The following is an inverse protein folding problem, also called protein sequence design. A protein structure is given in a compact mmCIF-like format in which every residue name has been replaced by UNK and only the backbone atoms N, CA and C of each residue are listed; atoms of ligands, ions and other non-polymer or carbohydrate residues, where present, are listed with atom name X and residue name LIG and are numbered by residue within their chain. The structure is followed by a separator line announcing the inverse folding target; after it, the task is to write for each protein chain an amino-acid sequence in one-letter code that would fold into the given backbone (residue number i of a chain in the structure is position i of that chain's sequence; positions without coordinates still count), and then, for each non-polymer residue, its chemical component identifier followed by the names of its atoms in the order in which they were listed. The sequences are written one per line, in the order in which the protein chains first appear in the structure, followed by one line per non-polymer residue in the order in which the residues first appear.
data_IF_289301825375
#
_entry.id   IF_289301825375
#
_cell.length_a   1.000
_cell.length_b   1.000
_cell.length_c   1.000
_cell.angle_alpha   90.00
_cell.angle_beta   90.00
_cell.angle_gamma   90.00
#
_symmetry.space_group_name_H-M   'P 1'
#
loop_
_entity.id
_entity.type
_entity.pdbx_description
1 polymer ?
#
# COMPACT_ATOMS: atom_id res chain seq x y z
N UNK A 1 -2.82 11.48 -22.97
CA UNK A 1 -4.52 12.20 -23.88
C UNK A 1 -5.15 12.26 -23.27
N UNK A 2 -5.86 13.24 -22.79
CA UNK A 2 -6.84 13.45 -21.35
C UNK A 2 -8.16 12.39 -22.43
N UNK A 3 -9.22 11.12 -21.87
CA UNK A 3 -10.20 10.46 -22.03
C UNK A 3 -11.44 11.82 -21.85
N UNK A 4 -11.88 12.25 -22.87
CA UNK A 4 -12.87 12.79 -22.66
C UNK A 4 -14.29 12.24 -22.94
N UNK A 5 -14.99 11.90 -21.83
CA UNK A 5 -16.17 11.25 -21.41
C UNK A 5 -17.11 12.52 -22.05
N UNK A 6 -17.69 11.56 -23.69
CA UNK A 6 -18.99 12.19 -24.28
C UNK A 6 -19.96 12.40 -23.71
N UNK A 7 -20.66 13.71 -23.58
CA UNK A 7 -22.07 14.22 -23.59
C UNK A 7 -23.12 13.37 -24.17
N UNK A 8 -22.99 12.05 -23.40
CA UNK A 8 -24.40 11.33 -23.79
C UNK A 8 -25.58 11.43 -22.59
N UNK A 9 -27.05 11.74 -23.51
CA UNK A 9 -28.16 11.95 -23.46
C UNK A 9 -28.50 12.46 -21.92
N UNK A 10 -29.30 13.16 -21.33
CA UNK A 10 -29.27 13.50 -19.81
C UNK A 10 -31.18 12.88 -19.95
N UNK A 11 -31.22 11.92 -19.40
CA UNK A 11 -32.26 10.85 -18.77
C UNK A 11 -32.23 10.07 -17.69
N UNK A 12 -32.05 10.13 -16.70
CA UNK A 12 -32.40 9.70 -15.44
C UNK A 12 -32.04 10.47 -14.30
N UNK A 13 -32.88 11.42 -13.77
CA UNK A 13 -32.33 12.36 -12.88
C UNK A 13 -32.56 12.15 -11.27
N UNK A 14 -31.04 11.75 -11.17
CA UNK A 14 -31.00 11.58 -9.31
C UNK A 14 -30.49 12.63 -8.62
N UNK A 15 -30.20 13.23 -9.29
CA UNK A 15 -28.99 14.60 -8.90
C UNK A 15 -29.78 15.28 -9.78
N UNK A 16 -30.57 16.54 -8.55
CA UNK A 16 -31.35 17.56 -9.41
C UNK A 16 -30.62 19.34 -9.30
N UNK A 17 -29.25 18.62 -9.03
CA UNK A 17 -28.47 20.02 -9.45
C UNK A 17 -26.75 19.80 -9.50
N UNK A 18 -26.75 19.63 -11.00
CA UNK A 18 -25.08 19.08 -11.65
C UNK A 18 -24.12 19.77 -11.22
N UNK A 19 -24.41 21.27 -10.98
CA UNK A 19 -23.03 22.11 -10.24
C UNK A 19 -22.73 21.99 -8.76
N UNK A 20 -23.83 21.79 -8.12
CA UNK A 20 -23.89 21.28 -6.44
C UNK A 20 -22.79 20.65 -6.81
N UNK A 21 -23.36 19.21 -7.61
CA UNK A 21 -22.44 17.53 -7.74
C UNK A 21 -20.90 17.92 -7.62
N UNK A 22 -20.82 18.99 -8.79
CA UNK A 22 -19.21 18.91 -9.38
C UNK A 22 -18.32 19.90 -8.66
N UNK A 23 -19.06 20.45 -7.48
CA UNK A 23 -18.63 21.50 -6.62
C UNK A 23 -18.35 20.51 -5.65
N UNK A 24 -19.31 19.92 -4.90
CA UNK A 24 -18.99 18.78 -3.78
C UNK A 24 -17.53 17.98 -4.14
N UNK A 25 -17.58 17.34 -5.48
CA UNK A 25 -16.71 16.14 -6.46
C UNK A 25 -14.65 17.24 -5.89
N UNK A 26 -15.03 18.54 -6.62
CA UNK A 26 -14.25 19.24 -6.16
C UNK A 26 -13.23 19.50 -4.90
N UNK A 27 -14.44 19.63 -3.92
CA UNK A 27 -13.93 20.04 -2.90
C UNK A 27 -13.55 18.25 -2.44
N UNK A 28 -13.77 17.00 -2.49
CA UNK A 28 -13.26 16.09 -2.27
C UNK A 28 -11.88 16.34 -2.85
N UNK A 29 -11.59 16.35 -4.14
CA UNK A 29 -10.25 16.27 -4.58
C UNK A 29 -9.38 17.35 -4.01
N UNK A 30 -9.56 18.15 -3.84
CA UNK A 30 -8.82 19.38 -3.09
C UNK A 30 -8.88 19.36 -2.00
N UNK A 31 -9.81 18.77 -1.28
CA UNK A 31 -9.27 17.89 0.07
C UNK A 31 -8.17 17.04 0.40
N UNK A 32 -8.06 15.86 -0.57
CA UNK A 32 -7.10 14.96 -0.70
C UNK A 32 -5.84 15.41 -1.07
N UNK A 33 -6.30 16.39 -2.22
CA UNK A 33 -4.70 16.96 -2.40
C UNK A 33 -4.00 17.90 -1.64
N UNK A 34 -4.76 18.43 -0.61
CA UNK A 34 -3.99 19.56 0.33
C UNK A 34 -3.88 18.49 1.52
N UNK A 35 -4.21 17.44 1.65
CA UNK A 35 -3.93 16.42 3.20
C UNK A 35 -4.64 16.71 4.12
N UNK A 36 -5.64 17.65 4.16
CA UNK A 36 -6.82 18.31 4.90
C UNK A 36 -8.22 17.47 4.35
N UNK A 37 -8.54 16.88 5.42
CA UNK A 37 -9.78 15.85 5.02
C UNK A 37 -11.15 16.74 6.06
N UNK A 38 -11.01 17.47 6.87
CA UNK A 38 -11.58 18.43 7.69
C UNK A 38 -12.95 18.85 6.73
N UNK A 39 -12.21 19.59 5.49
CA UNK A 39 -13.50 20.16 4.81
C UNK A 39 -14.39 18.96 4.30
N UNK A 40 -14.73 17.97 4.18
CA UNK A 40 -15.21 16.86 3.82
C UNK A 40 -16.43 16.38 4.97
N UNK A 41 -16.31 16.93 6.05
CA UNK A 41 -17.62 16.36 6.78
C UNK A 41 -18.40 17.89 7.26
N UNK A 42 -18.34 18.79 6.38
CA UNK A 42 -19.43 19.97 5.77
C UNK A 42 -19.81 19.74 4.80
N UNK A 43 -19.04 18.83 3.36
CA UNK A 43 -19.56 18.68 1.96
C UNK A 43 -20.65 16.99 2.54
N UNK A 44 -19.68 16.03 3.16
CA UNK A 44 -20.27 14.88 3.23
C UNK A 44 -20.45 14.66 4.57
N UNK A 45 -21.54 15.07 5.22
CA UNK A 45 -22.07 15.11 7.07
C UNK A 45 -22.00 13.51 6.88
N UNK A 46 -22.66 12.69 6.56
CA UNK A 46 -22.60 11.50 6.48
C UNK A 46 -21.68 10.80 6.17
N UNK A 47 -20.91 9.85 7.60
CA UNK A 47 -20.16 9.21 7.52
C UNK A 47 -19.92 7.98 6.67
N UNK A 48 -20.75 7.23 6.25
CA UNK A 48 -20.90 6.01 5.23
C UNK A 48 -20.76 6.71 3.79
N UNK A 49 -21.16 8.07 3.65
CA UNK A 49 -21.22 8.57 2.10
C UNK A 49 -19.68 8.65 1.88
N UNK A 50 -19.47 9.32 3.16
CA UNK A 50 -17.71 10.45 3.08
C UNK A 50 -16.76 9.20 2.78
N UNK A 51 -17.04 8.03 3.21
CA UNK A 51 -16.02 6.89 3.40
C UNK A 51 -16.36 5.65 2.10
N UNK A 52 -17.59 5.78 1.30
CA UNK A 52 -17.79 5.45 0.54
C UNK A 52 -17.08 6.30 -1.11
N UNK A 53 -17.32 7.65 -0.79
CA UNK A 53 -16.52 8.44 -1.40
C UNK A 53 -14.76 8.36 -1.92
N UNK A 54 -14.50 8.21 -0.44
CA UNK A 54 -12.87 8.05 -0.24
C UNK A 54 -12.28 6.33 -1.05
N UNK A 55 -13.39 5.31 -0.55
CA UNK A 55 -12.75 4.00 -1.98
C UNK A 55 -13.35 4.43 -2.86
N UNK A 56 -13.95 5.02 -3.52
CA UNK A 56 -14.20 5.05 -4.93
C UNK A 56 -12.81 6.45 -5.56
N UNK A 57 -12.40 6.91 -4.69
CA UNK A 57 -12.01 7.91 -5.00
C UNK A 57 -10.27 7.17 -4.69
N UNK A 58 -10.01 6.00 -3.89
CA UNK A 58 -9.07 5.08 -3.77
C UNK A 58 -8.85 4.39 -4.79
N UNK A 59 -10.25 3.53 -6.03
CA UNK A 59 -10.20 2.96 -7.22
C UNK A 59 -9.40 3.29 -7.85
N UNK A 60 -9.35 4.87 -8.14
CA UNK A 60 -8.84 5.60 -9.70
C UNK A 60 -7.30 6.24 -9.31
N UNK A 61 -7.27 5.78 -8.12
CA UNK A 61 -5.33 6.34 -7.93
C UNK A 61 -4.73 4.97 -8.35
N UNK A 62 -3.48 5.56 -8.78
CA UNK A 62 -2.30 4.36 -9.62
C UNK A 62 -1.82 3.61 -8.50
N UNK A 63 -1.63 2.56 -8.71
CA UNK A 63 -0.68 1.27 -7.59
C UNK A 63 1.05 2.29 -7.97
N UNK A 64 1.38 2.25 -6.66
CA UNK A 64 2.63 3.12 -6.50
C UNK A 64 3.41 2.08 -7.89
N UNK A 65 4.08 2.89 -8.12
CA UNK A 65 5.04 2.27 -9.37
C UNK A 65 4.43 2.25 -10.72
N UNK A 66 3.37 2.27 -10.86
CA UNK A 66 2.77 2.40 -12.36
C UNK A 66 3.31 3.21 -13.01
N UNK A 67 3.52 4.80 -12.85
CA UNK A 67 4.10 5.80 -13.97
C UNK A 67 3.29 6.59 -14.11
N UNK A 68 2.01 6.55 -13.91
CA UNK A 68 0.64 7.77 -14.19
C UNK A 68 0.43 8.25 -12.84
N UNK A 69 -0.42 9.15 -12.80
CA UNK A 69 -1.03 10.45 -11.92
C UNK A 69 -2.19 10.66 -12.38
N UNK A 70 -3.42 10.88 -11.08
CA UNK A 70 -4.52 11.29 -11.30
C UNK A 70 -4.84 12.27 -11.10
N UNK A 71 -5.47 13.37 -12.07
CA UNK A 71 -5.70 14.38 -11.96
C UNK A 71 -7.08 14.80 -12.34
N UNK A 72 -7.49 16.05 -11.69
CA UNK A 72 -9.24 16.03 -11.88
C UNK A 72 -9.05 17.83 -12.67
N UNK A 73 -9.83 17.83 -13.39
CA UNK A 73 -9.89 19.79 -13.77
C UNK A 73 -11.62 19.69 -14.19
N UNK A 74 -12.00 20.91 -14.17
CA UNK A 74 -13.49 21.28 -14.67
C UNK A 74 -13.01 22.45 -15.62
N UNK A 75 -13.92 22.22 -16.62
CA UNK A 75 -14.61 23.38 -18.03
C UNK A 75 -14.08 24.56 -17.03
N UNK A 76 -14.73 25.16 -16.27
CA UNK A 76 -14.46 26.39 -16.12
C UNK A 76 -13.66 26.41 -14.80
N UNK A 77 -12.65 25.66 -14.28
CA UNK A 77 -11.36 25.84 -13.72
C UNK A 77 -9.91 25.42 -14.22
N UNK A 78 -9.12 26.41 -14.55
CA UNK A 78 -8.00 26.26 -15.31
C UNK A 78 -7.26 25.34 -14.61
N UNK A 79 -7.01 25.39 -13.68
CA UNK A 79 -6.04 24.44 -12.55
C UNK A 79 -6.47 22.57 -12.77
N UNK A 80 -5.48 21.72 -12.68
CA UNK A 80 -5.48 20.41 -12.60
C UNK A 80 -5.67 20.03 -10.84
N UNK A 81 -6.37 19.57 -10.63
CA UNK A 81 -5.80 19.63 -9.25
C UNK A 81 -5.23 17.76 -9.30
N UNK A 82 -4.45 17.81 -9.38
CA UNK A 82 -3.12 16.63 -9.27
C UNK A 82 -3.02 16.15 -7.76
N UNK A 83 -3.40 15.12 -7.81
CA UNK A 83 -3.21 14.10 -6.66
C UNK A 83 -1.78 13.66 -6.26
N UNK A 84 -1.94 13.84 -4.95
CA UNK A 84 -0.14 13.29 -4.91
C UNK A 84 -0.21 11.88 -4.58
N UNK A 85 0.88 11.76 -4.69
CA UNK A 85 1.38 10.01 -4.41
C UNK A 85 1.00 9.36 -2.93
N UNK A 86 1.44 10.48 -1.61
CA UNK A 86 1.05 10.04 -0.52
C UNK A 86 -0.67 10.00 -0.74
N UNK A 87 -1.58 10.21 -1.30
CA UNK A 87 -2.84 10.29 -1.58
C UNK A 87 -3.43 8.76 -0.86
N UNK A 88 -2.88 7.65 -0.94
CA UNK A 88 -3.16 6.37 -0.84
C UNK A 88 -2.80 6.17 0.44
N UNK A 89 -2.08 6.38 1.05
CA UNK A 89 -2.07 5.99 2.66
C UNK A 89 -2.79 7.01 3.36
N UNK A 90 -3.10 8.51 2.95
CA UNK A 90 -3.94 9.75 3.66
C UNK A 90 -5.25 8.92 3.66
N UNK A 91 -5.82 8.47 2.58
CA UNK A 91 -7.14 7.53 2.67
C UNK A 91 -6.90 6.80 3.55
N UNK A 92 -6.18 5.83 3.84
CA UNK A 92 -6.18 4.31 4.27
C UNK A 92 -6.26 4.65 5.75
N UNK A 93 -5.63 5.57 5.90
CA UNK A 93 -5.95 6.30 7.46
C UNK A 93 -6.82 6.55 8.35
N UNK A 94 -7.53 7.29 7.30
CA UNK A 94 -8.61 8.31 7.47
C UNK A 94 -9.63 7.30 7.53
N UNK A 95 -9.79 5.99 6.93
CA UNK A 95 -10.82 5.15 6.47
C UNK A 95 -10.77 3.69 7.61
N UNK A 96 -9.60 4.06 8.33
CA UNK A 96 -9.61 2.96 9.57
C UNK A 96 -9.94 3.89 10.81
N UNK A 97 -9.80 4.85 10.64
CA UNK A 97 -9.79 5.83 12.09
C UNK A 97 -11.43 5.81 12.79
N UNK A 98 -12.61 5.37 11.77
CA UNK A 98 -13.83 5.11 11.94
C UNK A 98 -14.78 3.66 12.28
N UNK A 99 -13.45 2.45 12.38
CA UNK A 99 -14.22 1.37 12.76
C UNK A 99 -13.79 0.72 13.83
N UNK A 100 -13.92 0.57 15.02
CA UNK A 100 -13.31 -0.45 15.74
C UNK A 100 -13.40 -1.86 15.62
N UNK A 101 -14.94 -1.92 14.62
CA UNK A 101 -15.14 -3.78 14.20
C UNK A 101 -14.83 -3.87 12.81
N UNK A 102 -13.98 -3.19 12.23
CA UNK A 102 -13.96 -3.73 10.76
C UNK A 102 -12.32 -3.03 9.87
N UNK A 103 -11.21 -3.28 10.68
CA UNK A 103 -10.56 -2.71 10.01
C UNK A 103 -9.75 -3.93 9.22
N UNK A 104 -9.53 -3.14 8.06
CA UNK A 104 -9.03 -4.12 7.12
C UNK A 104 -7.35 -4.22 7.16
N UNK A 105 -7.00 -5.50 7.84
CA UNK A 105 -5.90 -6.14 8.42
C UNK A 105 -5.32 -6.94 7.09
N UNK A 106 -3.88 -7.70 7.42
CA UNK A 106 -3.31 -8.45 7.30
C UNK A 106 -3.30 -9.53 8.00
N UNK A 107 -3.11 -10.86 7.96
CA UNK A 107 -2.74 -11.83 9.12
C UNK A 107 -2.05 -12.47 8.63
N UNK A 108 -1.11 -12.99 8.86
CA UNK A 108 -0.12 -14.59 8.20
C UNK A 108 -0.52 -15.48 9.82
N UNK A 109 -0.97 -16.53 8.88
CA UNK A 109 -1.47 -17.92 9.67
C UNK A 109 -1.01 -19.60 9.22
N UNK A 110 -0.73 -20.51 10.13
CA UNK A 110 -0.59 -21.25 9.44
C UNK A 110 -2.03 -22.07 8.70
N UNK A 111 -2.09 -22.51 7.50
CA UNK A 111 -3.14 -23.18 7.14
C UNK A 111 -3.24 -24.94 7.57
N UNK A 112 -4.37 -24.51 8.21
CA UNK A 112 -4.92 -26.15 9.18
C UNK A 112 -5.91 -26.76 8.50
N UNK A 113 -7.16 -26.31 8.32
CA UNK A 113 -8.20 -27.16 7.51
C UNK A 113 -8.38 -26.91 6.20
N UNK A 114 -9.13 -27.02 5.05
CA UNK A 114 -9.48 -26.96 3.73
C UNK A 114 -10.89 -27.18 4.32
N UNK A 115 -12.11 -26.78 3.40
CA UNK A 115 -13.31 -27.27 3.36
C UNK A 115 -13.83 -26.82 1.67
N UNK A 116 -14.05 -27.78 1.07
CA UNK A 116 -13.73 -27.40 -0.83
C UNK A 116 -15.38 -27.16 -0.67
N UNK A 117 -16.58 -27.57 0.10
CA UNK A 117 -18.20 -27.30 0.40
C UNK A 117 -18.04 -26.22 0.40
N UNK A 118 -17.56 -25.81 1.37
CA UNK A 118 -18.05 -24.30 1.82
C UNK A 118 -17.44 -23.56 1.11
N UNK A 119 -15.92 -23.36 0.92
CA UNK A 119 -14.88 -23.09 0.23
C UNK A 119 -14.51 -21.85 1.31
N UNK A 120 -14.03 -22.71 2.43
CA UNK A 120 -13.72 -22.27 3.40
C UNK A 120 -12.16 -22.37 3.86
N UNK A 121 -11.19 -21.99 4.11
CA UNK A 121 -9.85 -22.23 4.98
C UNK A 121 -9.70 -21.84 6.53
N UNK A 122 -9.34 -22.31 7.21
CA UNK A 122 -8.99 -22.04 8.48
C UNK A 122 -7.77 -22.16 9.02
N UNK A 123 -6.94 -20.58 9.80
CA UNK A 123 -5.83 -20.59 9.27
C UNK A 123 -5.10 -20.10 10.98
N UNK A 124 -4.61 -20.82 11.34
CA UNK A 124 -4.23 -20.91 13.03
C UNK A 124 -3.05 -19.48 13.28
N UNK A 125 -3.20 -18.98 13.51
CA UNK A 125 -2.66 -17.75 14.26
C UNK A 125 -1.48 -18.09 15.11
N UNK A 126 -0.22 -17.76 14.78
CA UNK A 126 1.03 -18.36 14.94
C UNK A 126 1.17 -17.94 17.22
N UNK A 127 1.07 -16.77 16.98
CA UNK A 127 1.31 -16.29 18.80
C UNK A 127 -0.21 -16.76 19.34
N UNK A 128 -1.51 -16.19 19.33
CA UNK A 128 -2.68 -16.62 20.06
C UNK A 128 -3.00 -17.53 19.64
N UNK A 129 -2.95 -18.73 18.76
CA UNK A 129 -3.18 -19.97 18.40
C UNK A 129 -4.66 -20.32 17.80
N UNK A 130 -5.50 -18.66 18.03
CA UNK A 130 -7.02 -18.73 17.23
C UNK A 130 -6.99 -19.09 15.77
N UNK A 131 -8.12 -20.19 15.81
CA UNK A 131 -8.68 -20.53 14.40
C UNK A 131 -9.23 -18.67 13.82
N UNK A 132 -8.42 -18.74 12.73
CA UNK A 132 -9.87 -17.91 11.38
C UNK A 132 -10.13 -18.47 10.45
N UNK A 133 -11.60 -18.65 10.35
CA UNK A 133 -12.25 -19.20 9.45
C UNK A 133 -11.96 -17.52 8.04
N UNK A 134 -11.44 -18.54 6.93
CA UNK A 134 -11.89 -17.27 5.92
C UNK A 134 -12.37 -18.16 4.56
N UNK A 135 -13.04 -17.23 4.11
CA UNK A 135 -13.91 -17.75 2.69
C UNK A 135 -12.79 -17.68 1.70
N UNK A 136 -12.64 -18.39 0.46
CA UNK A 136 -11.82 -18.13 -0.54
C UNK A 136 -12.37 -18.49 -1.77
N UNK A 137 -12.12 -17.60 -2.98
CA UNK A 137 -12.74 -18.00 -4.05
C UNK A 137 -12.36 -18.92 -5.22
N UNK A 138 -12.59 -19.39 -5.94
CA UNK A 138 -12.44 -20.82 -6.39
C UNK A 138 -10.60 -20.94 -7.40
N UNK A 139 -10.84 -19.73 -8.17
CA UNK A 139 -9.69 -19.58 -8.40
C UNK A 139 -8.47 -19.91 -7.68
N UNK A 140 -8.53 -19.94 -6.58
CA UNK A 140 -7.37 -20.31 -5.27
C UNK A 140 -7.04 -21.27 -4.75
N UNK A 141 -8.15 -22.43 -4.98
CA UNK A 141 -8.08 -23.61 -4.87
C UNK A 141 -6.52 -24.76 -4.96
N UNK A 142 -6.09 -24.53 -6.25
CA UNK A 142 -4.97 -25.28 -6.75
C UNK A 142 -3.99 -24.71 -5.99
N UNK A 143 -3.94 -23.20 -5.58
CA UNK A 143 -2.74 -22.40 -4.88
C UNK A 143 -2.79 -22.98 -3.38
N UNK A 144 -4.44 -23.24 -2.54
CA UNK A 144 -3.99 -23.57 -0.90
C UNK A 144 -3.78 -25.33 -1.03
N UNK A 145 -3.96 -25.93 -2.38
CA UNK A 145 -3.90 -27.52 -2.07
C UNK A 145 -2.34 -27.55 -1.95
N UNK A 146 -1.57 -26.93 -3.12
CA UNK A 146 -0.23 -26.51 -2.90
C UNK A 146 0.65 -26.35 -1.93
N UNK A 147 -0.10 -25.53 -1.26
CA UNK A 147 0.22 -24.92 0.14
C UNK A 147 -0.23 -25.17 1.12
N UNK A 148 -0.88 -26.61 1.37
CA UNK A 148 -1.52 -27.09 2.57
C UNK A 148 -0.99 -27.53 4.00
N UNK A 149 0.52 -26.99 4.17
CA UNK A 149 1.00 -26.68 5.31
C UNK A 149 1.76 -25.64 4.99
N UNK A 150 1.22 -25.00 4.46
CA UNK A 150 2.23 -23.38 4.50
C UNK A 150 1.38 -22.51 5.33
N UNK A 151 2.16 -20.95 5.54
CA UNK A 151 1.63 -20.25 6.06
C UNK A 151 0.85 -19.44 4.91
N UNK A 152 0.19 -18.90 4.99
CA UNK A 152 -1.23 -17.96 4.32
C UNK A 152 -1.16 -16.45 4.65
N UNK A 153 -0.86 -15.77 3.93
CA UNK A 153 -1.14 -14.28 4.23
C UNK A 153 -2.55 -13.87 4.13
N UNK A 154 -3.41 -13.17 4.83
CA UNK A 154 -5.00 -12.93 4.62
C UNK A 154 -5.23 -11.68 4.78
N UNK A 155 -5.52 -10.82 3.69
CA UNK A 155 -5.75 -9.63 3.88
C UNK A 155 -7.07 -9.40 3.71
N UNK A 156 -7.76 -8.25 4.49
CA UNK A 156 -9.48 -8.35 4.33
C UNK A 156 -9.98 -7.68 5.79
N UNK A 157 -11.29 -8.12 6.29
CA UNK A 157 -11.76 -7.09 7.05
C UNK A 157 -11.53 -8.29 8.44
N UNK A 158 -11.28 -7.56 9.32
CA UNK A 158 -11.08 -8.68 10.58
C UNK A 158 -12.13 -7.82 11.53
N UNK A 159 -13.52 -9.27 12.31
CA UNK A 159 -13.68 -8.75 13.43
C UNK A 159 -12.78 -8.86 14.72
N UNK A 160 -12.64 -7.81 15.58
CA UNK A 160 -11.63 -8.33 16.81
C UNK A 160 -12.67 -8.85 17.99
N UNK A 161 -11.88 -9.48 18.96
CA UNK A 161 -12.36 -9.31 20.02
C UNK A 161 -12.20 -8.96 21.02
N UNK A 162 -12.81 -8.76 22.46
CA UNK A 162 -12.49 -8.13 23.60
C UNK A 162 -11.14 -7.97 23.47
N UNK A 163 -10.34 -8.65 23.55
CA UNK A 163 -8.85 -8.83 23.84
C UNK A 163 -8.12 -7.55 22.13
N UNK A 164 -8.85 -6.86 21.09
CA UNK A 164 -8.01 -6.56 20.37
C UNK A 164 -7.97 -7.47 19.37
N UNK A 165 -8.22 -9.00 19.33
CA UNK A 165 -6.71 -9.94 18.15
C UNK A 165 -7.67 -9.80 17.01
N UNK A 166 -7.50 -10.72 16.14
CA UNK A 166 -8.68 -11.06 15.28
C UNK A 166 -9.06 -12.73 15.41
N UNK A 167 -10.43 -12.59 15.38
CA UNK A 167 -11.57 -13.88 15.72
C UNK A 167 -11.68 -14.07 14.64
N UNK A 168 -12.40 -13.18 13.39
CA UNK A 168 -12.84 -13.75 11.86
C UNK A 168 -12.85 -13.15 10.94
N UNK A 169 -12.54 -13.28 9.69
CA UNK A 169 -12.30 -12.77 8.62
C UNK A 169 -13.35 -12.38 7.71
N UNK A 170 -14.29 -11.94 7.62
CA UNK A 170 -15.71 -11.65 7.43
C UNK A 170 -15.83 -11.22 5.42
N UNK A 171 -14.49 -10.32 5.30
CA UNK A 171 -14.38 -10.01 3.74
C UNK A 171 -13.09 -10.40 3.36
N UNK A 172 -12.80 -11.50 2.89
CA UNK A 172 -11.10 -11.58 2.32
C UNK A 172 -11.43 -10.97 0.68
N UNK A 173 -10.42 -9.84 1.27
CA UNK A 173 -9.83 -9.27 -0.39
C UNK A 173 -8.87 -10.21 -0.89
N UNK A 174 -7.96 -10.65 0.11
CA UNK A 174 -6.84 -11.10 -0.67
C UNK A 174 -6.49 -12.29 0.74
N UNK A 175 -5.87 -13.40 -0.71
CA UNK A 175 -5.74 -14.43 0.30
C UNK A 175 -4.27 -15.59 -0.40
N UNK A 176 -3.59 -15.32 -0.13
CA UNK A 176 -2.34 -15.96 -0.51
C UNK A 176 -1.12 -16.43 0.02
N UNK A 177 -0.14 -17.54 -0.07
CA UNK A 177 1.09 -18.26 0.28
C UNK A 177 1.87 -17.01 0.12
N UNK A 178 2.90 -17.41 1.90
CA UNK A 178 3.47 -16.84 2.02
C UNK A 178 4.42 -16.72 0.89
N UNK A 179 4.86 -15.85 0.03
CA UNK A 179 6.18 -15.38 -0.53
C UNK A 179 7.72 -15.53 0.22
N UNK A 180 8.19 -16.20 0.43
CA UNK A 180 9.81 -15.99 0.51
C UNK A 180 11.01 -16.25 -0.57
N UNK A 181 10.18 -16.40 -1.74
CA UNK A 181 11.30 -16.32 -2.62
C UNK A 181 12.43 -14.86 -2.65
N UNK A 182 13.63 -14.85 -3.22
CA UNK A 182 14.54 -13.99 -2.94
C UNK A 182 13.70 -12.75 -3.66
N UNK A 183 13.89 -11.61 -3.52
CA UNK A 183 13.61 -10.11 -3.81
C UNK A 183 15.03 -10.09 -4.71
N UNK A 184 14.59 -9.45 -5.76
CA UNK A 184 16.01 -8.91 -6.91
C UNK A 184 15.44 -6.96 -7.12
N UNK A 185 16.33 -6.64 -6.46
CA UNK A 185 15.66 -4.88 -6.78
C UNK A 185 16.95 -4.45 -7.77
N UNK A 186 16.63 -4.27 -8.98
CA UNK A 186 17.54 -3.21 -9.43
C UNK A 186 17.61 -1.62 -9.69
N UNK A 187 16.02 -1.30 -8.75
CA UNK A 187 15.67 0.22 -8.76
C UNK A 187 14.83 0.16 -7.92
N UNK A 188 15.26 1.36 -7.12
CA UNK A 188 14.29 1.97 -6.06
C UNK A 188 13.61 3.44 -6.71
N UNK A 189 12.38 3.89 -6.62
CA UNK A 189 11.54 4.80 -6.79
C UNK A 189 11.39 5.43 -5.86
N UNK A 190 11.13 6.76 -6.00
CA UNK A 190 10.88 7.88 -4.75
C UNK A 190 10.78 9.35 -5.25
N UNK A 191 9.37 9.20 -5.04
CA UNK A 191 8.95 10.81 -6.01
C UNK A 191 9.46 10.75 -7.09
N UNK A 192 10.35 11.67 -7.55
CA UNK A 192 10.76 12.40 -8.99
C UNK A 192 12.49 11.69 -8.82
N UNK A 193 12.75 10.74 -7.98
CA UNK A 193 14.02 10.01 -7.90
C UNK A 193 14.56 8.53 -8.44
N UNK A 194 14.79 8.27 -9.18
CA UNK A 194 15.48 6.65 -10.00
C UNK A 194 16.32 6.67 -8.94
N UNK A 195 16.97 5.93 -8.25
CA UNK A 195 18.11 5.01 -7.33
C UNK A 195 18.56 3.86 -8.36
N UNK A 196 19.64 3.72 -9.21
CA UNK A 196 19.95 2.50 -9.78
C UNK A 196 21.00 1.49 -9.27
N UNK A 197 20.64 0.56 -8.57
CA UNK A 197 22.07 -0.21 -8.54
C UNK A 197 22.28 -0.79 -9.55
N UNK A 198 24.02 -1.09 -9.62
CA UNK A 198 25.23 -1.45 -10.26
C UNK A 198 25.07 -2.95 -10.56
N UNK A 199 24.59 -3.57 -9.51
CA UNK A 199 24.22 -4.72 -9.69
C UNK A 199 22.83 -5.07 -8.64
N UNK A 200 21.95 -5.88 -9.31
CA UNK A 200 21.00 -6.17 -8.51
C UNK A 200 21.50 -6.35 -7.42
N UNK A 201 20.56 -5.95 -5.95
CA UNK A 201 20.68 -6.18 -4.48
C UNK A 201 19.51 -7.54 -4.36
N UNK A 202 20.02 -8.71 -4.06
CA UNK A 202 18.97 -10.08 -3.62
C UNK A 202 19.16 -10.10 -2.21
N UNK A 203 17.67 -9.56 -1.78
CA UNK A 203 17.34 -9.79 -0.30
C UNK A 203 16.71 -11.11 -0.16
N UNK A 204 16.85 -12.03 0.71
CA UNK A 204 16.42 -13.44 1.44
C UNK A 204 15.40 -12.91 2.21
N UNK A 205 14.22 -12.73 1.71
CA UNK A 205 13.17 -12.55 3.02
C UNK A 205 12.35 -13.46 3.99
N UNK A 206 12.68 -13.41 5.48
CA UNK A 206 12.07 -14.61 6.06
C UNK A 206 11.08 -14.12 6.79
N UNK A 207 9.88 -15.15 7.80
CA UNK A 207 9.08 -13.86 8.44
C UNK A 207 9.72 -13.74 9.79
N UNK A 208 9.38 -12.70 10.36
CA UNK A 208 10.07 -12.80 11.62
C UNK A 208 9.41 -13.72 12.83
N UNK A 209 10.44 -14.34 14.05
CA UNK A 209 10.90 -15.27 14.36
C UNK A 209 9.96 -15.26 15.34
N UNK A 210 8.99 -13.88 16.39
CA UNK A 210 8.81 -14.11 17.23
C UNK A 210 6.86 -14.08 17.02
N UNK A 211 6.54 -13.75 15.99
CA UNK A 211 5.16 -13.26 15.65
C UNK A 211 4.90 -13.93 14.34
N UNK A 212 5.79 -14.35 13.52
CA UNK A 212 5.65 -14.60 12.02
C UNK A 212 4.94 -13.80 11.22
N UNK A 213 4.30 -12.35 11.68
CA UNK A 213 3.16 -11.79 11.02
C UNK A 213 4.23 -10.76 9.94
N UNK A 214 5.61 -10.34 10.18
CA UNK A 214 6.28 -9.28 9.66
C UNK A 214 7.16 -10.47 8.20
N UNK A 215 7.32 -9.86 7.15
CA UNK A 215 8.72 -10.26 6.49
C UNK A 215 9.89 -8.96 7.25
N UNK A 216 10.90 -10.11 7.15
CA UNK A 216 11.83 -9.16 7.75
C UNK A 216 13.04 -9.43 6.41
N UNK A 217 14.19 -8.41 6.05
CA UNK A 217 15.43 -8.45 5.26
C UNK A 217 16.14 -7.68 5.75
N UNK A 218 17.25 -8.61 5.78
CA UNK A 218 18.48 -7.83 6.46
C UNK A 218 19.46 -7.46 5.78
N UNK A 219 20.43 -6.32 5.11
CA UNK A 219 21.62 -6.55 4.74
C UNK A 219 22.34 -5.51 5.37
N UNK A 220 23.40 -6.23 6.37
CA UNK A 220 24.65 -6.15 6.90
C UNK A 220 25.70 -5.34 6.11
N UNK A 221 26.05 -5.28 4.92
CA UNK A 221 26.64 -4.61 4.03
C UNK A 221 26.21 -2.76 4.05
N UNK A 222 24.99 -2.68 4.21
CA UNK A 222 24.60 -1.58 3.78
C UNK A 222 23.89 -1.26 4.88
N UNK A 223 23.59 -2.19 6.14
CA UNK A 223 23.56 -1.92 7.38
C UNK A 223 21.80 -1.17 7.30
N UNK A 224 20.91 -2.28 6.20
CA UNK A 224 19.90 -2.09 5.94
C UNK A 224 18.87 -3.43 6.70
N UNK A 225 17.64 -2.63 7.40
CA UNK A 225 16.79 -3.54 8.36
C UNK A 225 15.69 -3.17 7.84
N UNK A 226 14.47 -3.85 6.89
CA UNK A 226 13.60 -3.28 6.80
C UNK A 226 12.54 -4.67 7.33
N UNK A 227 11.60 -4.57 7.61
CA UNK A 227 9.93 -5.25 7.96
C UNK A 227 8.90 -5.06 7.74
N UNK A 228 7.88 -5.49 7.29
CA UNK A 228 6.76 -4.91 6.65
C UNK A 228 5.76 -6.25 7.07
N UNK A 229 4.09 -6.34 7.03
CA UNK A 229 3.28 -7.33 6.75
C UNK A 229 3.23 -7.39 5.56
N UNK A 230 3.22 -7.10 4.16
CA UNK A 230 3.35 -7.84 3.08
C UNK A 230 4.84 -7.46 2.06
N UNK A 231 4.83 -8.48 1.42
CA UNK A 231 5.73 -8.49 0.26
C UNK A 231 6.10 -7.42 0.00
N UNK A 232 4.67 -6.38 -0.78
CA UNK A 232 5.19 -4.93 -1.47
C UNK A 232 5.42 -3.80 -0.29
N UNK A 233 4.64 -4.16 0.69
CA UNK A 233 5.35 -3.10 1.80
C UNK A 233 6.78 -3.13 2.12
N UNK A 234 7.13 -4.74 2.04
CA UNK A 234 8.78 -4.54 2.26
C UNK A 234 9.65 -3.86 1.10
N UNK A 235 9.14 -4.08 -0.08
CA UNK A 235 9.48 -3.44 -1.04
C UNK A 235 10.02 -1.96 -1.25
N UNK A 236 8.45 -1.27 -0.46
CA UNK A 236 8.32 -0.05 -0.35
C UNK A 236 9.42 0.50 0.94
N UNK A 237 9.51 0.02 2.08
CA UNK A 237 10.37 0.23 3.53
C UNK A 237 11.98 0.44 2.35
N UNK A 238 12.37 -0.91 1.89
CA UNK A 238 13.50 -0.74 1.60
C UNK A 238 13.82 0.08 0.69
N UNK A 239 13.25 0.27 -0.08
CA UNK A 239 13.27 1.70 -1.07
C UNK A 239 13.57 2.93 -0.45
N UNK A 240 12.38 2.93 0.59
CA UNK A 240 12.71 4.15 1.77
C UNK A 240 13.94 4.59 2.52
N UNK A 241 14.32 3.46 3.45
CA UNK A 241 15.15 3.11 3.54
C UNK A 241 16.72 3.56 2.68
N UNK A 242 16.85 3.25 1.35
CA UNK A 242 17.87 3.51 0.66
C UNK A 242 17.68 4.83 0.36
N UNK A 243 17.15 5.70 0.27
CA UNK A 243 16.50 6.93 -0.29
C UNK A 243 17.12 7.13 0.84
N UNK A 244 16.61 7.67 2.61
CA UNK A 244 16.91 8.40 3.54
C UNK A 244 17.99 7.48 3.70
N UNK A 245 19.09 6.71 3.76
CA UNK A 245 20.25 6.31 3.62
C UNK A 245 21.11 7.24 2.52
N UNK A 246 20.48 7.23 1.43
CA UNK A 246 21.14 8.61 0.47
C UNK A 246 21.40 9.78 0.64
N UNK A 247 20.13 10.33 0.94
CA UNK A 247 20.48 11.38 1.77
C UNK A 247 20.77 12.06 3.12
N UNK A 248 21.13 11.02 3.81
CA UNK A 248 21.83 11.23 5.01
C UNK A 248 23.15 11.17 4.72
N UNK A 249 23.89 10.40 4.16
CA UNK A 249 25.23 9.96 3.91
C UNK A 249 25.86 9.92 2.82
N UNK A 250 25.24 10.19 1.59
CA UNK A 250 25.84 10.87 0.25
C UNK A 250 25.51 12.10 0.10
N UNK A 251 24.58 12.98 0.54
CA UNK A 251 23.57 14.07 0.57
C UNK A 251 24.84 14.71 0.99
N UNK A 252 25.16 14.14 2.61
CA UNK A 252 25.89 15.20 3.31
C UNK A 252 26.98 15.51 3.14
N UNK A 253 28.38 16.72 3.86
CA UNK A 253 29.04 16.69 4.27
C UNK A 253 30.14 15.75 4.57
N UNK A 254 31.44 15.28 3.90
CA UNK A 254 32.00 14.31 4.67
C UNK A 254 32.79 14.95 6.08
N UNK A 255 32.92 15.80 5.78
CA UNK A 255 33.00 16.92 7.18
C UNK A 255 31.88 16.82 8.56
N UNK A 256 30.92 16.29 8.24
CA UNK A 256 30.08 16.16 9.37
C UNK A 256 30.02 14.64 9.41
N UNK A 257 30.45 13.42 8.44
CA UNK A 257 30.27 12.10 9.13
C UNK A 257 31.16 11.49 9.98
N UNK A 258 30.34 10.79 10.66
CA UNK A 258 32.10 10.01 11.53
C UNK A 258 32.38 8.85 10.67
N UNK A 259 33.09 7.89 11.54
CA UNK A 259 34.36 7.08 10.43
C UNK A 259 33.67 5.94 9.85
N UNK A 260 32.45 5.39 10.15
CA UNK A 260 31.66 4.58 10.05
C UNK A 260 30.40 5.07 9.09
N UNK A 261 30.00 6.43 8.93
CA UNK A 261 29.17 6.68 8.37
C UNK A 261 29.75 7.67 7.24
N UNK A 262 30.95 7.77 7.00
CA UNK A 262 32.07 7.08 5.52
C UNK A 262 32.16 5.93 4.83
N UNK A 263 32.56 5.10 6.06
CA UNK A 263 32.38 3.68 5.19
C UNK A 263 31.10 3.17 4.54
N UNK A 264 29.90 3.81 4.83
CA UNK A 264 28.44 3.43 4.54
C UNK A 264 28.57 4.50 2.84
N UNK A 265 28.73 5.43 3.10
CA UNK A 265 28.49 6.38 2.32
C UNK A 265 29.48 6.03 0.61
N UNK A 266 30.55 5.50 1.29
CA UNK A 266 31.65 4.84 0.00
C UNK A 266 30.93 3.53 -0.43
N UNK A 267 30.03 2.66 0.27
CA UNK A 267 29.45 1.66 0.20
C UNK A 267 28.20 2.01 -0.86
N UNK A 268 27.56 2.86 -0.77
CA UNK A 268 25.96 3.30 -1.48
C UNK A 268 26.47 3.76 -2.62
N UNK A 269 27.77 4.77 -2.51
CA UNK A 269 28.47 5.32 -4.25
C UNK A 269 28.63 3.86 -4.83
N UNK A 270 29.23 3.47 -4.18
CA UNK A 270 29.37 1.94 -5.22
C UNK A 270 28.62 1.32 -5.85
N UNK A 271 27.38 1.34 -5.04
CA UNK A 271 25.98 0.28 -4.98
C UNK A 271 25.15 0.99 -5.82
N UNK A 272 25.09 1.97 -5.26
CA UNK A 272 23.51 2.95 -6.21
C UNK A 272 24.29 3.79 -7.00
N UNK A 273 23.54 4.36 -7.86
CA UNK A 273 23.55 5.90 -8.63
C UNK A 273 22.49 6.63 -9.13
N UNK A 274 22.17 7.84 -8.33
CA UNK A 274 21.21 8.26 -8.52
C UNK A 274 21.11 8.79 -9.98
N UNK A 275 19.73 8.90 -10.69
CA UNK A 275 19.50 10.01 -11.56
C UNK A 275 17.68 11.02 -11.17
N UNK A 276 18.41 12.12 -11.33
CA UNK A 276 17.69 13.02 -11.52
C UNK A 276 16.64 13.37 -12.37
N UNK A 277 16.53 12.55 -13.10
CA UNK A 277 15.64 12.85 -14.99
C UNK A 277 14.64 11.93 -15.01
N UNK A 278 13.82 11.81 -14.49
CA UNK A 278 12.86 10.60 -14.55
C UNK A 278 11.41 11.33 -15.21
N UNK A 279 11.39 12.47 -15.61
CA UNK A 279 10.35 13.42 -16.30
C UNK A 279 10.68 14.16 -17.83
N UNK A 280 11.46 13.62 -17.96
CA UNK A 280 11.65 13.84 -19.69
C UNK A 280 11.80 13.43 -20.37
N UNK A 281 10.78 12.64 -20.96
CA UNK A 281 10.18 12.54 -22.78
C UNK A 281 9.00 11.66 -22.37
N UNK A 282 8.34 12.89 -23.92
CA UNK A 282 7.56 12.57 -24.60
C UNK A 282 6.08 12.10 -23.83
#
# INVERSE_FOLDING_TARGET
MPIALGSGDVDSSLFTNYSDLLSRTEMLFSSIQTGQLDPLFDVFPDEKVRNRALREVRKLLPKPGEGWRFGFQRDDHPEILLIPDNAVPLIDRELAQDTPENTVMTVTGELIRIDFDRRTVVLRHPVTHKEIECVYVDELEETMIENRRGMIQATGRFTLDDEGYPNKLTDVTQLEPVDLSPISLKIAHWNDREFRFRQPLTFNPSLDEESQQFYVVEDPVLTLLAYAQTREQLLQEISEQIVFMWDAYVGSSEDELAPDALRLRQKLIETVSENRNATSKV
#
